data_IF_084145815599
#
_entry.id   IF_084145815599
#
_cell.length_a   1.000
_cell.length_b   1.000
_cell.length_c   1.000
_cell.angle_alpha   90.00
_cell.angle_beta   90.00
_cell.angle_gamma   90.00
#
_symmetry.space_group_name_H-M   'P 1'
#
loop_
_entity.id
_entity.type
_entity.pdbx_description
1 polymer ?
#
# COMPACT_ATOMS: atom_id res chain seq x y z
N UNK A 1 9.67 -21.69 -5.14
CA UNK A 1 8.63 -20.52 -4.47
C UNK A 1 9.84 -19.35 -4.17
N UNK A 2 10.10 -19.77 -2.84
CA UNK A 2 11.27 -18.74 -2.58
C UNK A 2 12.18 -18.00 -3.41
N UNK A 3 12.81 -18.81 -4.23
CA UNK A 3 13.93 -18.01 -5.45
C UNK A 3 12.92 -17.24 -6.23
N UNK A 4 11.58 -17.42 -6.71
CA UNK A 4 11.06 -16.47 -7.60
C UNK A 4 10.57 -15.47 -6.77
N UNK A 5 10.09 -15.06 -5.84
CA UNK A 5 9.83 -14.52 -4.74
C UNK A 5 10.85 -13.18 -4.37
N UNK A 6 11.57 -13.75 -4.22
CA UNK A 6 13.09 -13.10 -3.52
C UNK A 6 13.83 -12.53 -4.88
N UNK A 7 13.66 -13.26 -6.26
CA UNK A 7 13.82 -12.19 -7.55
C UNK A 7 12.69 -11.41 -8.24
N UNK A 8 11.61 -11.75 -7.58
CA UNK A 8 10.45 -10.91 -7.96
C UNK A 8 11.03 -9.57 -7.49
N UNK A 9 11.14 -9.28 -6.00
CA UNK A 9 11.80 -8.72 -5.25
C UNK A 9 12.30 -7.75 -5.61
N UNK A 10 13.68 -8.16 -5.86
CA UNK A 10 14.78 -8.00 -6.65
C UNK A 10 14.82 -7.38 -7.67
N UNK A 11 13.97 -7.54 -8.81
CA UNK A 11 13.47 -6.62 -10.08
C UNK A 11 12.48 -5.41 -9.98
N UNK A 12 11.95 -5.71 -8.72
CA UNK A 12 11.22 -4.02 -8.38
C UNK A 12 11.94 -2.87 -7.85
N UNK A 13 13.75 -3.27 -7.56
CA UNK A 13 14.33 -2.46 -6.91
C UNK A 13 15.46 -2.06 -7.70
N UNK A 14 15.13 -0.56 -8.20
CA UNK A 14 16.55 -0.16 -8.50
C UNK A 14 17.76 0.20 -7.97
N UNK A 15 18.68 -0.51 -7.95
CA UNK A 15 19.33 0.51 -6.41
C UNK A 15 20.13 -0.72 -5.08
N UNK A 16 21.27 -0.89 -4.97
CA UNK A 16 22.04 -1.04 -3.52
C UNK A 16 21.43 -0.61 -2.19
N UNK A 17 19.81 -1.39 -2.09
CA UNK A 17 19.23 -1.30 -0.88
C UNK A 17 19.40 -3.02 -0.22
N UNK A 18 19.72 -2.82 0.87
CA UNK A 18 19.52 -3.69 1.84
C UNK A 18 18.56 -4.77 1.92
N UNK A 19 18.15 -5.97 2.18
CA UNK A 19 16.99 -7.03 2.15
C UNK A 19 15.66 -6.78 3.01
N UNK A 20 16.36 -6.31 3.93
CA UNK A 20 15.44 -5.37 5.17
C UNK A 20 14.99 -4.07 5.17
N UNK A 21 15.66 -3.26 4.31
CA UNK A 21 14.69 -2.00 3.93
C UNK A 21 14.38 -2.12 2.69
N UNK A 22 14.03 -2.97 2.04
CA UNK A 22 13.45 -2.93 0.50
C UNK A 22 12.81 -4.20 0.97
N UNK A 23 12.01 -5.11 1.63
CA UNK A 23 10.96 -5.28 2.71
C UNK A 23 10.21 -4.37 2.93
N UNK A 24 10.70 -3.62 3.99
CA UNK A 24 9.87 -2.68 4.39
C UNK A 24 9.49 -1.66 3.31
N UNK A 25 9.79 -1.08 2.03
CA UNK A 25 9.59 -0.16 1.40
C UNK A 25 8.69 -0.89 -0.16
N UNK A 26 8.47 -2.29 0.30
CA UNK A 26 7.90 -2.90 -1.06
C UNK A 26 6.80 -2.54 -0.56
N UNK A 27 6.04 -2.06 -1.91
CA UNK A 27 4.51 -1.30 -1.35
C UNK A 27 3.59 -2.28 -2.15
N UNK A 28 3.56 -4.07 -2.72
CA UNK A 28 3.71 -4.70 -3.30
C UNK A 28 3.00 -5.94 -1.75
N UNK A 29 2.07 -5.72 -1.29
CA UNK A 29 1.44 -6.34 -0.07
C UNK A 29 1.65 -8.33 -0.52
N UNK A 30 1.00 -8.61 -1.74
CA UNK A 30 1.42 -9.76 -2.02
C UNK A 30 2.89 -10.33 -2.44
N UNK A 31 4.08 -9.82 -2.77
CA UNK A 31 5.47 -10.27 -2.61
C UNK A 31 5.23 -9.92 -1.38
N UNK A 32 5.30 -9.35 -0.49
CA UNK A 32 5.61 -9.35 0.82
C UNK A 32 5.40 -10.44 1.56
N UNK A 33 3.94 -10.31 1.37
CA UNK A 33 3.26 -11.73 2.17
C UNK A 33 4.19 -12.86 1.41
N UNK A 34 4.10 -13.42 0.38
CA UNK A 34 4.93 -14.32 -0.01
C UNK A 34 6.26 -14.86 0.56
N UNK A 35 7.50 -13.89 0.20
CA UNK A 35 8.03 -13.71 1.22
C UNK A 35 8.07 -13.91 2.32
N UNK A 36 7.71 -13.55 3.24
CA UNK A 36 7.35 -13.90 4.94
C UNK A 36 6.78 -15.31 5.17
N UNK A 37 5.84 -16.11 4.53
CA UNK A 37 5.61 -17.00 4.32
C UNK A 37 6.55 -17.97 4.04
N UNK A 38 7.71 -18.03 2.88
CA UNK A 38 8.91 -19.00 2.54
C UNK A 38 9.55 -18.44 3.91
N UNK A 39 9.96 -17.20 4.00
CA UNK A 39 11.08 -17.08 5.02
C UNK A 39 10.45 -18.16 6.46
N UNK A 40 9.15 -17.81 6.90
CA UNK A 40 8.81 -18.96 7.76
C UNK A 40 8.61 -20.52 7.84
N UNK A 41 8.10 -20.56 6.41
CA UNK A 41 8.59 -21.97 6.05
C UNK A 41 10.03 -22.83 6.33
N UNK A 42 10.68 -22.28 5.73
CA UNK A 42 12.30 -22.30 5.81
C UNK A 42 12.87 -22.50 7.44
N UNK A 43 12.06 -21.47 8.65
CA UNK A 43 12.60 -21.73 9.53
C UNK A 43 12.00 -22.61 10.32
N UNK A 44 10.65 -22.82 10.27
CA UNK A 44 10.02 -24.05 10.71
C UNK A 44 10.26 -25.27 10.25
N UNK A 45 10.54 -25.73 9.09
CA UNK A 45 11.22 -26.42 8.28
C UNK A 45 12.92 -26.87 9.36
N UNK A 46 13.53 -26.00 9.46
CA UNK A 46 14.63 -26.57 10.40
C UNK A 46 14.72 -26.82 11.99
N UNK A 47 13.12 -25.68 12.26
CA UNK A 47 12.80 -26.50 13.47
C UNK A 47 12.54 -27.83 13.91
N UNK A 48 12.12 -28.06 12.83
CA UNK A 48 11.29 -29.70 12.39
C UNK A 48 12.51 -30.34 12.53
N UNK A 49 13.38 -30.36 11.83
CA UNK A 49 14.82 -31.45 11.82
C UNK A 49 15.24 -31.09 13.05
N UNK A 50 15.81 -30.02 13.97
CA UNK A 50 16.25 -29.90 15.15
C UNK A 50 15.45 -30.58 15.85
N UNK A 51 13.98 -30.59 15.93
CA UNK A 51 13.33 -31.56 16.93
C UNK A 51 13.05 -32.66 16.65
N UNK A 52 13.33 -33.47 15.24
CA UNK A 52 13.36 -34.75 14.95
C UNK A 52 14.82 -35.23 15.26
N UNK A 53 16.14 -33.97 15.19
CA UNK A 53 16.94 -34.83 15.54
C UNK A 53 17.65 -34.75 16.88
N UNK A 54 16.99 -33.79 17.24
CA UNK A 54 17.15 -34.27 19.03
C UNK A 54 16.61 -35.21 19.87
N UNK A 55 15.05 -35.49 19.36
CA UNK A 55 14.60 -36.20 19.60
C UNK A 55 15.03 -37.82 19.35
N UNK A 56 15.69 -38.29 18.29
CA UNK A 56 16.24 -39.27 18.17
C UNK A 56 17.51 -39.34 19.08
N UNK A 57 18.74 -38.53 18.87
CA UNK A 57 19.67 -38.71 19.46
C UNK A 57 19.75 -38.40 20.98
N UNK A 58 18.91 -37.76 21.75
CA UNK A 58 18.41 -38.27 23.43
C UNK A 58 17.70 -39.18 23.55
N UNK A 59 17.07 -39.72 22.69
CA UNK A 59 15.89 -40.47 22.55
C UNK A 59 14.40 -40.26 23.58
N UNK A 60 14.19 -38.86 23.42
CA UNK A 60 12.98 -38.43 24.23
C UNK A 60 12.03 -37.90 23.18
N UNK A 61 10.84 -38.37 23.05
CA UNK A 61 9.69 -37.68 21.96
C UNK A 61 9.23 -36.14 22.45
N UNK A 62 9.75 -35.64 23.09
CA UNK A 62 9.49 -34.48 23.90
C UNK A 62 9.89 -33.45 23.15
N UNK A 63 11.01 -33.38 22.33
CA UNK A 63 11.95 -32.51 21.94
C UNK A 63 10.92 -32.36 20.57
N UNK A 64 10.80 -33.64 19.90
CA UNK A 64 9.56 -33.40 18.37
C UNK A 64 8.12 -32.90 19.09
N UNK A 65 7.63 -32.86 20.05
CA UNK A 65 6.41 -32.22 20.38
C UNK A 65 6.49 -30.70 20.95
N UNK A 66 7.85 -30.10 21.12
CA UNK A 66 8.33 -28.64 22.38
C UNK A 66 8.77 -28.47 20.02
N UNK A 67 9.10 -29.24 19.45
CA UNK A 67 9.22 -28.31 18.05
C UNK A 67 7.86 -27.91 17.29
N UNK A 68 7.31 -28.67 17.50
CA UNK A 68 5.72 -28.72 17.01
C UNK A 68 5.09 -27.46 17.39
N UNK A 69 5.29 -27.29 18.52
CA UNK A 69 4.70 -26.17 19.06
C UNK A 69 5.42 -24.71 18.97
N UNK A 70 6.65 -24.86 18.97
CA UNK A 70 7.17 -23.42 18.68
C UNK A 70 6.86 -23.45 16.71
N UNK A 71 7.05 -24.32 15.94
CA UNK A 71 6.44 -23.93 14.61
C UNK A 71 5.00 -23.32 14.72
N UNK A 72 3.97 -24.15 15.33
CA UNK A 72 2.89 -23.34 15.66
C UNK A 72 2.90 -21.87 15.74
N UNK A 73 3.34 -22.13 17.18
CA UNK A 73 3.50 -20.28 17.29
C UNK A 73 3.97 -19.61 16.69
N UNK A 74 5.28 -20.04 15.65
CA UNK A 74 5.45 -18.99 14.78
C UNK A 74 4.98 -18.46 13.83
N UNK A 75 3.78 -19.45 13.17
CA UNK A 75 2.78 -19.26 11.97
C UNK A 75 1.88 -18.30 12.59
N UNK A 76 1.63 -18.65 13.96
CA UNK A 76 0.16 -17.59 14.06
C UNK A 76 1.12 -16.29 14.29
N UNK A 77 2.40 -16.09 15.20
CA UNK A 77 3.02 -14.65 14.57
C UNK A 77 2.83 -14.28 13.32
N UNK A 78 3.37 -14.97 12.78
CA UNK A 78 3.37 -14.91 11.11
C UNK A 78 1.74 -14.06 10.33
N UNK A 79 1.19 -14.94 10.69
CA UNK A 79 -0.49 -14.78 10.41
C UNK A 79 -0.53 -13.37 10.74
N UNK A 80 -0.43 -13.37 12.39
CA UNK A 80 -0.97 -12.18 13.12
C UNK A 80 -0.44 -10.34 12.09
N UNK A 81 0.74 -11.14 12.08
CA UNK A 81 1.10 -9.88 11.13
C UNK A 81 1.43 -9.50 9.96
N UNK A 82 1.17 -10.56 9.13
CA UNK A 82 0.47 -10.68 7.90
C UNK A 82 -1.14 -9.73 7.30
N UNK A 83 -2.28 -10.53 8.36
CA UNK A 83 -3.41 -9.70 8.72
C UNK A 83 -3.44 -8.24 9.08
N UNK A 84 -1.98 -7.93 9.76
CA UNK A 84 -1.96 -6.59 10.45
C UNK A 84 -1.29 -5.50 9.21
N UNK A 85 -0.63 -6.22 8.62
CA UNK A 85 -0.56 -5.57 7.01
C UNK A 85 -1.14 -5.32 5.94
N UNK A 86 -1.97 -6.58 5.86
CA UNK A 86 -3.03 -6.39 4.93
C UNK A 86 -4.64 -5.42 5.11
N UNK A 87 -4.63 -5.02 6.12
CA UNK A 87 -5.59 -4.13 7.01
C UNK A 87 -5.90 -3.15 6.03
N UNK A 88 -4.58 -2.31 5.79
CA UNK A 88 -4.62 -1.13 4.99
C UNK A 88 -5.19 -1.05 3.51
N UNK A 89 -4.97 -2.01 3.29
CA UNK A 89 -5.73 -3.02 2.03
C UNK A 89 -7.05 -3.04 1.30
N UNK A 90 -7.51 -3.50 2.74
CA UNK A 90 -8.95 -4.01 2.90
C UNK A 90 -10.08 -3.10 3.48
N UNK A 91 -9.67 -1.94 4.21
CA UNK A 91 -10.61 -0.72 4.94
C UNK A 91 -10.74 0.43 3.98
N UNK A 92 -9.96 0.48 2.68
CA UNK A 92 -10.32 1.71 1.92
C UNK A 92 -9.24 2.74 2.62
N UNK A 93 -8.41 2.64 3.20
CA UNK A 93 -7.15 3.97 3.20
C UNK A 93 -7.29 4.51 2.61
N UNK A 94 -6.67 5.89 2.26
CA UNK A 94 -6.66 6.47 1.60
C UNK A 94 -5.76 6.94 1.41
N UNK A 95 -4.86 8.25 0.78
CA UNK A 95 -3.30 8.02 0.49
C UNK A 95 -2.53 9.06 2.17
N UNK A 96 -0.76 8.60 1.89
CA UNK A 96 -1.05 9.47 3.04
C UNK A 96 -0.42 11.16 2.96
N UNK A 97 -0.34 11.35 3.94
CA UNK A 97 -0.75 12.97 4.26
C UNK A 97 0.67 13.85 3.63
N UNK A 98 1.58 13.31 3.16
CA UNK A 98 2.24 14.02 2.43
C UNK A 98 1.80 14.14 0.73
N UNK A 99 1.36 12.94 -0.13
CA UNK A 99 0.85 12.59 -0.67
C UNK A 99 -0.50 13.43 -0.73
N UNK A 100 -1.54 13.57 0.47
CA UNK A 100 -2.08 14.48 0.36
C UNK A 100 -2.41 16.21 -0.17
N UNK A 101 -1.44 16.59 0.25
CA UNK A 101 -1.09 17.60 0.99
C UNK A 101 -0.42 18.44 -0.39
N UNK A 102 0.61 17.40 -1.45
CA UNK A 102 0.92 17.44 -2.39
C UNK A 102 -0.53 17.33 -4.00
N UNK A 103 -1.28 16.99 -3.55
CA UNK A 103 -2.67 16.83 -4.40
C UNK A 103 -2.91 18.31 -4.08
N UNK A 104 -3.64 18.51 -2.73
CA UNK A 104 -4.22 19.62 -2.27
C UNK A 104 -3.47 20.81 -3.11
N UNK A 105 -2.48 20.93 -3.28
CA UNK A 105 -1.19 22.23 -3.78
C UNK A 105 -1.16 22.19 -5.14
N UNK A 106 -1.34 21.23 -5.86
CA UNK A 106 -1.88 20.94 -7.81
C UNK A 106 -3.06 21.52 -8.08
N UNK A 107 -3.79 21.15 -6.91
CA UNK A 107 -5.38 21.50 -7.09
C UNK A 107 -5.69 23.15 -6.88
N UNK A 108 -4.97 23.60 -5.95
CA UNK A 108 -4.86 25.37 -5.79
C UNK A 108 -4.06 26.27 -6.50
N UNK A 109 -2.88 25.21 -7.44
CA UNK A 109 -2.07 26.25 -8.33
C UNK A 109 -3.03 26.40 -9.40
N UNK A 110 -4.14 25.84 -9.43
CA UNK A 110 -4.64 26.38 -11.41
C UNK A 110 -4.86 27.25 -11.04
N UNK A 111 -4.67 28.03 -11.90
CA UNK A 111 -5.49 29.47 -12.21
C UNK A 111 -7.09 29.71 -11.95
N UNK A 112 -8.24 28.75 -12.55
CA UNK A 112 -9.58 28.75 -12.71
C UNK A 112 -9.98 28.38 -10.88
N UNK A 113 -9.14 27.71 -10.01
CA UNK A 113 -9.47 27.07 -8.84
C UNK A 113 -9.57 28.11 -7.93
N UNK A 114 -10.43 28.67 -7.49
CA UNK A 114 -10.47 29.73 -6.31
C UNK A 114 -10.41 29.25 -4.71
N UNK A 115 -10.92 27.94 -4.54
CA UNK A 115 -10.94 27.02 -3.93
C UNK A 115 -11.16 25.49 -3.97
N UNK A 116 -10.58 24.80 -3.09
CA UNK A 116 -10.73 23.36 -2.68
C UNK A 116 -11.09 22.70 -1.30
N UNK A 117 -11.97 21.52 -1.35
CA UNK A 117 -11.88 21.06 -0.26
C UNK A 117 -11.57 19.97 -0.25
N UNK A 118 -10.94 19.57 0.99
CA UNK A 118 -9.71 18.77 1.30
C UNK A 118 -10.09 17.46 0.52
N UNK A 119 -8.75 16.97 -0.53
CA UNK A 119 -9.41 15.64 -1.44
C UNK A 119 -10.02 14.90 -0.35
N UNK A 120 -11.11 13.51 -0.74
CA UNK A 120 -11.09 12.36 -0.41
C UNK A 120 -10.92 10.95 -1.40
N UNK A 121 -9.87 10.06 -0.90
CA UNK A 121 -9.15 9.46 -1.51
C UNK A 121 -8.98 8.23 -0.76
N UNK A 122 -9.28 6.64 -1.33
CA UNK A 122 -9.16 5.35 -1.27
C UNK A 122 -8.45 5.46 -2.47
N UNK A 123 -7.60 4.17 -1.74
CA UNK A 123 -6.89 3.13 -2.75
C UNK A 123 -7.90 1.86 -2.74
N UNK A 124 -7.56 1.15 -4.17
CA UNK A 124 -8.67 0.12 -5.17
C UNK A 124 -7.97 -0.79 -5.18
N UNK A 125 -6.34 -0.51 -5.45
CA UNK A 125 -5.25 -1.36 -5.33
C UNK A 125 -4.02 -1.17 -5.20
N UNK A 126 -2.97 -1.70 -4.85
CA UNK A 126 -1.77 -1.33 -5.30
C UNK A 126 -1.13 0.44 -5.71
N UNK A 127 -1.90 -0.19 -6.94
CA UNK A 127 -1.32 1.07 -7.82
C UNK A 127 -2.55 1.79 -8.50
N UNK A 128 -3.88 2.03 -7.74
CA UNK A 128 -5.22 2.47 -8.37
C UNK A 128 -5.79 3.14 -7.14
N UNK A 129 -5.75 4.31 -7.25
CA UNK A 129 -6.34 5.66 -5.91
C UNK A 129 -7.44 5.97 -6.80
N UNK A 130 -8.65 6.01 -6.22
CA UNK A 130 -9.44 6.88 -6.57
C UNK A 130 -9.21 8.26 -5.44
N UNK A 131 -10.06 9.44 -6.22
CA UNK A 131 -9.42 11.06 -5.89
C UNK A 131 -10.87 11.49 -6.02
N UNK A 132 -12.07 11.88 -4.71
CA UNK A 132 -13.17 12.93 -5.10
C UNK A 132 -12.33 14.20 -4.63
N UNK A 133 -12.96 15.44 -5.20
CA UNK A 133 -12.41 16.76 -4.81
C UNK A 133 -13.71 17.57 -5.04
N UNK A 134 -13.92 18.13 -4.26
CA UNK A 134 -15.03 19.18 -4.46
C UNK A 134 -14.52 20.89 -4.51
N UNK A 135 -14.51 21.24 -6.05
CA UNK A 135 -13.93 22.60 -6.21
C UNK A 135 -14.62 23.99 -6.63
N UNK A 136 -14.65 24.75 -6.02
CA UNK A 136 -14.84 25.99 -6.42
C UNK A 136 -14.03 27.12 -7.45
N UNK A 137 -14.68 27.18 -8.46
CA UNK A 137 -14.58 27.52 -9.88
C UNK A 137 -14.71 29.26 -9.94
N UNK A 138 -13.78 29.50 -10.74
CA UNK A 138 -13.68 30.97 -10.68
C UNK A 138 -15.36 31.66 -11.33
N UNK A 139 -16.19 32.83 -10.94
CA UNK A 139 -17.61 32.73 -11.53
C UNK A 139 -17.59 33.57 -12.60
N UNK A 140 -16.59 33.76 -13.66
CA UNK A 140 -16.21 33.98 -14.76
C UNK A 140 -16.41 33.26 -16.28
N UNK A 141 -16.31 31.83 -15.20
CA UNK A 141 -16.30 30.76 -16.37
C UNK A 141 -17.46 30.10 -17.18
N UNK A 142 -17.74 29.90 -18.10
CA UNK A 142 -18.97 29.24 -19.15
C UNK A 142 -18.32 28.19 -18.66
N UNK A 143 -19.96 27.39 -18.86
CA UNK A 143 -19.64 25.70 -18.72
C UNK A 143 -18.28 25.09 -19.46
N UNK A 144 -18.06 25.43 -20.87
CA UNK A 144 -17.14 24.89 -21.70
C UNK A 144 -15.75 25.39 -20.82
N UNK A 145 -15.41 26.71 -20.42
CA UNK A 145 -14.13 26.69 -19.70
C UNK A 145 -14.16 25.72 -18.28
N UNK A 146 -15.13 25.77 -17.82
CA UNK A 146 -15.11 25.13 -16.49
C UNK A 146 -15.00 23.30 -16.98
N UNK A 147 -15.55 22.69 -17.95
CA UNK A 147 -14.95 21.87 -18.65
C UNK A 147 -13.40 21.44 -18.88
N UNK A 148 -13.09 22.67 -19.47
CA UNK A 148 -11.38 22.14 -19.61
C UNK A 148 -10.89 22.57 -18.69
N UNK A 149 -11.37 23.03 -17.32
CA UNK A 149 -10.31 23.32 -16.29
C UNK A 149 -10.46 22.50 -15.85
N UNK A 150 -11.37 21.37 -15.59
CA UNK A 150 -11.43 20.16 -14.76
C UNK A 150 -10.54 19.19 -15.93
N UNK A 151 -10.49 19.11 -17.01
CA UNK A 151 -9.16 18.09 -17.50
C UNK A 151 -7.54 18.81 -17.01
N UNK A 152 -7.81 19.90 -17.63
CA UNK A 152 -6.49 20.24 -16.89
C UNK A 152 -5.94 19.96 -15.76
N UNK A 153 -6.91 20.31 -14.65
CA UNK A 153 -6.70 19.65 -13.34
C UNK A 153 -6.11 18.41 -13.09
N UNK A 154 -7.16 17.15 -13.89
CA UNK A 154 -6.97 16.18 -14.06
C UNK A 154 -5.60 15.61 -14.09
N UNK A 155 -5.24 16.11 -15.70
CA UNK A 155 -4.00 15.81 -16.31
C UNK A 155 -2.84 16.44 -15.33
N UNK A 156 -2.57 17.34 -14.67
CA UNK A 156 -1.54 17.85 -13.44
C UNK A 156 -1.94 16.74 -12.73
N UNK A 157 -3.07 16.51 -11.89
CA UNK A 157 -2.52 15.43 -10.96
C UNK A 157 -2.24 14.20 -11.29
N UNK A 158 -2.82 13.59 -12.41
CA UNK A 158 -1.85 12.23 -13.07
C UNK A 158 -0.68 12.05 -13.44
N UNK A 159 0.01 13.71 -14.07
CA UNK A 159 1.43 13.85 -14.59
C UNK A 159 2.30 13.51 -13.20
N UNK A 160 1.66 14.59 -11.58
CA UNK A 160 2.61 13.89 -10.60
C UNK A 160 2.39 12.63 -9.99
N UNK A 161 1.01 12.22 -9.78
CA UNK A 161 0.58 10.73 -9.21
C UNK A 161 -0.14 10.35 -10.34
N UNK A 162 0.99 9.15 -11.06
CA UNK A 162 -0.03 7.94 -11.85
C UNK A 162 -0.73 7.19 -11.29
N UNK A 163 -0.55 6.85 -10.32
CA UNK A 163 -1.36 5.67 -9.04
C UNK A 163 -2.91 6.21 -8.96
N UNK A 164 -2.78 7.77 -9.42
CA UNK A 164 -4.12 8.23 -8.94
C UNK A 164 -5.30 8.24 -10.47
N UNK A 165 -5.71 7.30 -10.70
CA UNK A 165 -6.12 6.97 -11.98
C UNK A 165 -7.74 7.46 -12.26
N UNK A 166 -8.73 7.15 -11.13
CA UNK A 166 -9.79 7.63 -11.42
C UNK A 166 -10.22 9.12 -10.44
N UNK A 167 -10.47 10.31 -11.06
CA UNK A 167 -10.21 11.49 -10.61
C UNK A 167 -12.07 12.03 -11.12
N UNK A 168 -12.25 12.15 -9.43
CA UNK A 168 -13.99 13.03 -9.46
C UNK A 168 -13.92 14.33 -9.19
N UNK A 169 -14.53 15.43 -10.10
CA UNK A 169 -14.26 16.44 -9.72
C UNK A 169 -16.01 17.04 -9.73
N UNK A 170 -16.70 17.74 -8.52
CA UNK A 170 -17.57 18.20 -8.25
C UNK A 170 -17.24 19.58 -7.82
N UNK A 171 -17.88 20.37 -9.45
CA UNK A 171 -17.41 21.78 -9.44
C UNK A 171 -19.02 22.47 -8.28
N UNK A 172 -18.56 23.29 -6.93
CA UNK A 172 -19.47 23.60 -5.99
C UNK A 172 -19.13 24.83 -5.71
N UNK A 173 -20.17 25.74 -5.99
CA UNK A 173 -19.68 27.00 -4.64
C UNK A 173 -19.23 26.72 -3.05
N UNK A 174 -18.47 26.63 -2.88
CA UNK A 174 -17.70 26.60 -1.63
C UNK A 174 -18.24 27.51 -1.03
N UNK A 175 -18.38 28.68 -1.17
CA UNK A 175 -18.97 30.19 -0.30
C UNK A 175 -20.12 30.26 0.08
N UNK A 176 -20.93 29.29 -0.40
CA UNK A 176 -22.26 29.24 0.12
C UNK A 176 -22.50 28.12 1.22
N UNK A 177 -21.72 27.61 1.29
CA UNK A 177 -22.54 26.41 2.43
C UNK A 177 -21.84 27.02 4.24
N UNK A 178 -23.42 27.28 4.64
CA UNK A 178 -23.07 27.52 5.74
C UNK A 178 -23.77 26.69 6.56
#
# INVERSE_FOLDING_TARGET
AFYLSVKALLAQSSGNVGFVKMLRTSKDPAVFASVMENLAALVGLALAGIGVFLGHWLNNPYFDGGASIAIGLLLMLVAVFLVGRTKGLLVGTGVDAATLANLERIARDQPQVRNIRSPLTMYLGPNDVIMALDVDFADNLSSSQVATAVEELQDAIRAEHPEVQRIFIEAKNLTKTK
#
